data_IF_508431230125
#
_entry.id   IF_508431230125
#
_cell.length_a   1.000
_cell.length_b   1.000
_cell.length_c   1.000
_cell.angle_alpha   90.00
_cell.angle_beta   90.00
_cell.angle_gamma   90.00
#
_symmetry.space_group_name_H-M   'P 1'
#
loop_
_entity.id
_entity.type
_entity.pdbx_description
1 polymer ?
#
# COMPACT_ATOMS: atom_id res chain seq x y z
N UNK A 1 81.58 77.13 10.18
CA UNK A 1 81.87 77.70 8.78
C UNK A 1 80.92 77.77 7.87
N UNK A 2 80.89 78.84 7.60
CA UNK A 2 79.83 79.23 6.29
C UNK A 2 78.26 78.59 5.93
N UNK A 3 77.29 78.85 5.70
CA UNK A 3 76.82 80.49 5.66
C UNK A 3 75.11 80.52 5.55
N UNK A 4 74.31 81.75 5.81
CA UNK A 4 73.54 82.19 5.48
C UNK A 4 72.18 81.45 5.85
N UNK A 5 71.40 82.38 6.21
CA UNK A 5 70.33 83.26 6.29
C UNK A 5 69.31 83.09 4.77
N UNK A 6 68.09 84.69 4.99
CA UNK A 6 67.27 84.26 4.08
C UNK A 6 65.61 83.42 4.59
N UNK A 7 65.02 83.91 4.58
CA UNK A 7 63.58 84.66 4.82
C UNK A 7 63.11 84.10 3.53
N UNK A 8 61.44 84.02 3.25
CA UNK A 8 60.02 84.86 4.24
C UNK A 8 59.33 83.92 4.18
N UNK A 9 58.25 83.98 5.05
CA UNK A 9 57.11 84.78 5.08
C UNK A 9 56.33 84.35 6.50
N UNK A 10 55.35 85.54 7.26
CA UNK A 10 54.48 84.58 8.28
C UNK A 10 53.03 85.65 7.47
N UNK A 11 51.95 84.64 8.37
CA UNK A 11 50.58 84.40 8.96
C UNK A 11 50.74 84.01 9.72
N UNK A 12 49.57 84.82 10.17
CA UNK A 12 48.90 84.86 11.75
C UNK A 12 47.49 84.42 12.27
N UNK A 13 47.48 83.17 12.69
CA UNK A 13 46.02 83.17 13.22
C UNK A 13 45.44 82.11 14.56
N UNK A 14 45.62 82.71 15.46
CA UNK A 14 45.22 82.51 16.88
C UNK A 14 44.32 81.33 16.97
N UNK A 15 45.03 80.48 17.90
CA UNK A 15 44.41 79.39 18.12
C UNK A 15 43.19 79.73 19.74
N UNK A 16 42.13 79.64 19.67
CA UNK A 16 41.40 78.88 21.23
C UNK A 16 39.64 78.15 20.83
N UNK A 17 40.01 76.69 21.10
CA UNK A 17 38.95 75.85 21.70
C UNK A 17 37.70 76.37 21.44
N UNK A 18 37.03 75.30 20.22
CA UNK A 18 35.33 75.17 20.59
C UNK A 18 35.51 73.54 20.69
N UNK A 19 34.81 72.79 21.89
CA UNK A 19 34.74 71.47 22.79
C UNK A 19 34.44 70.51 21.21
N UNK A 20 35.50 68.99 21.50
CA UNK A 20 34.76 68.09 20.47
C UNK A 20 34.08 67.28 21.54
N UNK A 21 33.15 67.04 21.70
CA UNK A 21 32.11 65.58 21.63
C UNK A 21 32.86 64.63 20.60
N UNK A 22 33.09 63.31 21.28
CA UNK A 22 33.57 62.29 20.27
C UNK A 22 32.03 62.15 19.74
N UNK A 23 31.46 61.97 18.66
CA UNK A 23 30.06 61.33 18.40
C UNK A 23 30.35 59.70 18.69
N UNK A 24 29.74 58.90 19.48
CA UNK A 24 29.91 57.59 19.71
C UNK A 24 30.11 56.70 18.41
N UNK A 25 30.42 55.40 18.14
CA UNK A 25 30.42 54.64 17.37
C UNK A 25 28.97 54.02 17.54
N UNK A 26 27.71 54.12 16.32
CA UNK A 26 26.88 53.35 16.74
C UNK A 26 26.97 51.95 16.52
N UNK A 27 26.96 51.72 17.71
CA UNK A 27 26.88 49.37 17.21
C UNK A 27 25.98 49.10 16.66
N UNK A 28 25.38 48.74 15.51
CA UNK A 28 24.25 48.02 14.89
C UNK A 28 23.43 47.28 15.69
N UNK A 29 22.46 47.67 16.00
CA UNK A 29 21.34 46.41 16.56
C UNK A 29 21.94 45.23 15.95
N UNK A 30 21.87 43.92 17.11
CA UNK A 30 21.70 42.71 15.98
C UNK A 30 20.01 42.24 15.85
N UNK A 31 19.89 42.12 14.84
CA UNK A 31 18.43 41.60 14.33
C UNK A 31 18.75 40.06 14.60
N UNK A 32 17.73 39.30 15.77
CA UNK A 32 17.62 38.37 15.85
C UNK A 32 16.21 37.52 15.51
N UNK A 33 16.17 36.49 14.52
CA UNK A 33 15.67 35.38 14.69
C UNK A 33 14.86 34.61 15.80
N UNK A 34 13.59 34.27 15.83
CA UNK A 34 13.30 33.36 17.05
C UNK A 34 11.99 33.14 16.72
N UNK A 35 12.30 31.33 15.89
CA UNK A 35 10.43 31.01 15.85
C UNK A 35 10.24 30.01 17.18
N UNK A 36 9.19 29.98 17.01
CA UNK A 36 8.40 29.32 18.01
C UNK A 36 8.57 27.95 18.00
N UNK A 37 9.27 27.05 17.09
CA UNK A 37 9.48 26.07 17.30
C UNK A 37 10.81 25.38 16.71
N UNK A 38 11.44 25.01 17.10
CA UNK A 38 13.60 24.15 15.82
C UNK A 38 12.39 22.86 14.90
N UNK A 39 11.30 22.16 15.04
CA UNK A 39 10.35 21.23 14.34
C UNK A 39 9.30 21.60 13.88
N UNK A 40 8.41 21.04 13.27
CA UNK A 40 7.62 20.66 12.65
C UNK A 40 6.82 19.55 11.97
N UNK A 41 5.98 19.03 12.10
CA UNK A 41 5.16 18.12 11.21
C UNK A 41 5.44 18.41 9.77
N UNK A 42 5.64 17.16 8.94
CA UNK A 42 5.48 17.56 7.29
C UNK A 42 4.57 17.37 6.67
N UNK A 43 3.25 18.11 7.52
CA UNK A 43 2.11 17.41 7.27
C UNK A 43 0.89 18.46 6.30
N UNK A 44 1.52 19.65 6.15
CA UNK A 44 1.04 20.57 5.25
C UNK A 44 0.19 21.86 6.67
N UNK A 45 0.16 21.03 7.55
CA UNK A 45 -0.99 21.66 8.86
C UNK A 45 -0.70 22.31 9.65
N UNK A 46 1.01 21.68 10.33
CA UNK A 46 1.58 21.93 11.90
C UNK A 46 2.41 23.48 10.87
N UNK A 47 2.38 24.33 12.34
CA UNK A 47 2.92 25.87 11.38
C UNK A 47 3.75 26.37 12.75
N UNK A 48 5.14 26.49 12.50
CA UNK A 48 6.06 27.23 12.94
C UNK A 48 5.40 29.04 12.91
N UNK A 49 5.68 29.74 14.19
CA UNK A 49 5.73 31.27 13.95
C UNK A 49 6.95 31.74 14.41
N UNK A 50 7.18 32.64 13.80
CA UNK A 50 8.50 33.49 13.92
C UNK A 50 8.52 34.95 14.40
N UNK A 51 9.46 35.45 15.82
CA UNK A 51 8.98 36.48 16.57
C UNK A 51 10.84 36.78 15.58
N UNK A 52 10.58 38.20 15.87
CA UNK A 52 12.11 39.13 15.12
C UNK A 52 12.42 40.39 16.26
N UNK A 53 13.81 40.10 17.04
CA UNK A 53 14.27 40.90 17.99
C UNK A 53 15.07 42.20 17.20
N UNK A 54 15.15 43.43 17.41
CA UNK A 54 16.25 44.46 17.59
C UNK A 54 16.52 44.20 18.88
N UNK A 55 17.84 44.32 19.26
CA UNK A 55 18.62 43.65 20.44
C UNK A 55 17.39 42.82 21.58
N UNK A 56 16.91 43.81 22.50
CA UNK A 56 15.46 43.30 23.27
C UNK A 56 14.21 43.40 22.96
N UNK A 57 14.13 44.15 21.83
CA UNK A 57 12.77 44.77 21.17
C UNK A 57 11.90 43.87 20.11
N UNK A 58 10.90 43.57 20.54
CA UNK A 58 9.89 43.08 19.41
C UNK A 58 9.70 44.04 18.30
N UNK A 59 10.33 43.43 16.99
CA UNK A 59 9.69 44.18 15.76
C UNK A 59 9.19 44.04 14.77
N UNK A 60 8.53 42.65 15.19
CA UNK A 60 8.18 40.78 14.82
C UNK A 60 7.06 41.66 13.12
N UNK A 61 6.26 43.19 13.74
CA UNK A 61 5.56 43.69 13.27
C UNK A 61 6.05 44.54 11.74
N UNK A 62 6.84 44.79 11.98
CA UNK A 62 8.12 45.99 10.78
C UNK A 62 8.77 45.23 10.35
N UNK A 63 9.52 44.33 10.48
CA UNK A 63 10.40 43.30 9.90
C UNK A 63 10.03 42.44 9.15
N UNK A 64 10.24 41.87 8.22
CA UNK A 64 10.30 40.56 7.17
C UNK A 64 11.23 39.12 7.29
N UNK A 65 10.26 38.23 7.05
CA UNK A 65 11.22 37.06 7.27
C UNK A 65 10.93 35.90 5.91
N UNK A 66 11.94 35.67 5.49
CA UNK A 66 12.23 35.16 4.51
C UNK A 66 12.58 33.44 4.35
N UNK A 67 12.08 33.24 3.57
CA UNK A 67 12.92 31.23 3.68
C UNK A 67 14.50 31.65 3.04
N UNK A 68 14.83 31.10 3.37
CA UNK A 68 16.63 30.97 2.47
C UNK A 68 17.28 30.40 1.17
N UNK A 69 16.48 29.58 0.89
CA UNK A 69 16.50 28.75 -0.15
C UNK A 69 16.01 29.61 -1.75
N UNK A 70 15.07 30.38 -1.33
CA UNK A 70 14.73 31.13 -2.59
C UNK A 70 14.43 32.74 -2.28
N UNK A 71 14.61 32.81 -1.37
CA UNK A 71 14.49 34.21 -0.50
C UNK A 71 12.97 35.01 -0.90
N UNK A 72 12.08 34.03 -0.51
CA UNK A 72 10.60 34.00 -0.72
C UNK A 72 10.47 35.15 0.30
N UNK A 73 9.66 36.25 0.74
CA UNK A 73 8.98 36.72 1.82
C UNK A 73 7.90 35.62 2.51
N UNK A 74 7.88 35.22 3.93
CA UNK A 74 7.11 34.79 4.40
C UNK A 74 5.68 35.40 4.64
N UNK A 75 3.99 34.76 4.39
CA UNK A 75 3.17 35.35 4.87
C UNK A 75 3.00 35.40 6.05
N UNK A 76 2.23 36.14 7.22
CA UNK A 76 1.88 36.11 8.32
C UNK A 76 3.53 35.72 9.52
N UNK A 77 4.47 35.85 8.73
CA UNK A 77 5.68 35.44 9.24
C UNK A 77 5.41 34.04 10.04
N UNK A 78 5.04 33.43 9.14
CA UNK A 78 4.87 31.69 9.64
C UNK A 78 5.17 30.55 8.18
N UNK A 79 5.27 29.31 9.07
CA UNK A 79 5.96 28.24 7.71
C UNK A 79 5.00 27.38 7.72
N UNK A 80 4.16 26.30 6.83
CA UNK A 80 4.60 24.64 7.47
C UNK A 80 4.57 24.11 5.84
N UNK A 81 4.53 22.74 5.52
CA UNK A 81 5.36 22.11 4.42
C UNK A 81 4.68 20.97 4.87
N UNK A 82 4.30 20.37 3.39
CA UNK A 82 3.74 19.23 3.33
C UNK A 82 5.10 17.79 2.84
N UNK A 83 5.92 18.33 3.16
CA UNK A 83 7.62 17.79 2.80
C UNK A 83 8.45 17.95 4.02
N UNK A 84 9.23 16.42 4.38
CA UNK A 84 10.25 16.12 5.36
C UNK A 84 11.23 17.02 4.53
N UNK A 85 11.90 17.82 5.96
CA UNK A 85 13.04 18.20 5.55
C UNK A 85 13.30 19.02 6.38
N UNK A 86 15.02 19.61 6.05
CA UNK A 86 15.50 20.91 6.64
C UNK A 86 15.04 22.18 6.29
N UNK A 87 14.75 23.26 6.87
CA UNK A 87 14.18 24.65 6.12
C UNK A 87 15.04 25.52 6.91
N UNK A 88 15.44 26.46 6.58
CA UNK A 88 16.51 27.88 6.71
C UNK A 88 15.87 28.92 6.72
N UNK A 89 15.90 30.09 7.63
CA UNK A 89 14.65 31.60 7.59
C UNK A 89 15.68 32.19 7.87
N UNK A 90 15.46 33.71 7.16
CA UNK A 90 15.81 34.64 8.26
C UNK A 90 15.43 35.94 7.73
N UNK A 91 15.38 36.82 9.07
CA UNK A 91 14.82 38.07 9.26
C UNK A 91 15.60 39.38 8.64
N UNK A 92 14.77 40.35 8.25
CA UNK A 92 15.24 41.55 7.84
C UNK A 92 14.81 42.55 8.43
N UNK A 93 15.80 43.91 8.93
CA UNK A 93 14.57 44.79 9.75
C UNK A 93 15.52 45.93 9.03
N UNK A 94 14.68 46.92 8.23
CA UNK A 94 15.67 48.19 7.71
C UNK A 94 16.42 47.80 6.48
N UNK A 95 17.62 47.53 6.90
CA UNK A 95 18.95 46.99 5.80
C UNK A 95 20.14 45.73 7.07
N UNK A 96 19.49 45.50 7.56
CA UNK A 96 20.21 44.58 8.77
C UNK A 96 19.25 43.20 8.89
N UNK A 97 20.21 42.22 8.51
CA UNK A 97 19.75 41.06 8.57
C UNK A 97 19.99 40.42 9.31
N UNK A 98 19.25 39.67 10.08
CA UNK A 98 19.80 38.46 10.78
C UNK A 98 20.70 37.06 10.87
N UNK A 99 21.33 36.24 11.46
CA UNK A 99 21.63 35.14 11.08
C UNK A 99 20.47 33.91 10.80
N UNK A 100 20.79 33.05 9.85
CA UNK A 100 19.96 31.93 9.57
C UNK A 100 19.47 30.99 10.79
N UNK A 101 18.28 30.32 10.92
CA UNK A 101 17.80 30.27 11.83
C UNK A 101 17.16 28.60 10.85
N UNK A 102 17.26 27.46 11.63
CA UNK A 102 16.58 26.18 11.01
C UNK A 102 15.54 26.04 11.56
N UNK A 103 14.84 25.52 10.73
CA UNK A 103 13.33 24.43 11.37
C UNK A 103 13.26 23.41 10.57
N UNK A 104 13.36 22.10 11.69
CA UNK A 104 13.34 20.56 10.72
C UNK A 104 11.73 20.48 10.35
N UNK A 105 10.91 20.10 9.56
CA UNK A 105 9.96 19.40 8.76
C UNK A 105 10.42 17.66 9.19
N UNK A 106 9.71 17.00 10.04
CA UNK A 106 9.84 15.87 10.56
C UNK A 106 9.17 14.68 9.66
N UNK A 107 9.33 14.19 8.97
CA UNK A 107 8.47 12.74 8.34
C UNK A 107 7.30 12.34 9.18
N UNK A 108 6.44 12.37 8.81
CA UNK A 108 4.67 11.37 9.57
C UNK A 108 5.32 10.24 9.97
N UNK A 109 4.80 9.85 11.34
CA UNK A 109 4.20 8.77 11.94
C UNK A 109 3.53 7.85 10.57
N UNK A 110 3.62 6.58 10.60
CA UNK A 110 3.70 5.70 9.72
C UNK A 110 2.84 4.38 10.66
N UNK A 111 1.52 4.22 10.33
CA UNK A 111 0.82 3.26 11.50
C UNK A 111 1.02 1.90 10.67
N UNK A 112 1.02 0.91 10.57
CA UNK A 112 0.76 -0.37 10.11
C UNK A 112 -0.05 -1.54 11.42
N UNK A 113 -0.64 -2.42 10.60
CA UNK A 113 -1.38 -3.26 11.29
C UNK A 113 -0.95 -5.06 11.07
N UNK A 114 -0.66 -6.28 11.82
CA UNK A 114 -0.31 -7.78 11.54
C UNK A 114 -1.79 -7.97 10.73
N UNK A 115 -3.16 -7.89 11.18
CA UNK A 115 -4.17 -8.10 11.08
C UNK A 115 -5.20 -6.84 10.71
N UNK A 116 -5.78 -6.66 9.70
CA UNK A 116 -6.69 -5.57 8.95
C UNK A 116 -8.29 -6.30 9.22
N UNK A 117 -8.31 -7.46 10.02
CA UNK A 117 -9.96 -7.64 10.03
C UNK A 117 -9.49 -8.86 11.23
N UNK A 118 -10.67 -8.43 11.81
CA UNK A 118 -11.04 -9.02 12.97
C UNK A 118 -12.37 -9.71 13.21
N UNK A 119 -12.61 -10.48 14.53
CA UNK A 119 -14.18 -10.89 14.60
C UNK A 119 -14.31 -10.23 15.88
N UNK A 120 -15.48 -9.77 15.50
CA UNK A 120 -15.74 -8.93 16.84
C UNK A 120 -16.22 -9.73 17.93
N UNK A 121 -15.46 -10.32 18.69
CA UNK A 121 -15.70 -11.28 19.40
C UNK A 121 -14.79 -10.68 20.91
N UNK A 122 -14.17 -9.80 20.48
CA UNK A 122 -13.36 -9.09 21.98
C UNK A 122 -12.58 -9.70 22.70
N UNK A 123 -12.13 -10.87 21.93
CA UNK A 123 -10.68 -11.90 21.62
C UNK A 123 -9.90 -12.01 21.21
N UNK A 124 -10.65 -11.71 19.54
CA UNK A 124 -9.41 -11.54 18.47
C UNK A 124 -9.28 -10.17 18.10
N UNK A 125 -7.84 -10.05 17.81
CA UNK A 125 -6.91 -8.61 17.96
C UNK A 125 -6.23 -8.74 16.36
N UNK A 126 -5.84 -7.54 16.43
CA UNK A 126 -5.18 -6.69 15.90
C UNK A 126 -3.92 -5.94 16.69
N UNK A 127 -2.58 -6.27 16.30
CA UNK A 127 -1.73 -5.71 16.62
C UNK A 127 -0.56 -4.30 15.61
N UNK A 128 -0.98 -3.09 15.95
CA UNK A 128 -0.16 -1.38 15.98
C UNK A 128 1.07 -2.00 15.67
N UNK A 129 1.79 -1.27 14.51
CA UNK A 129 3.29 -0.90 14.43
C UNK A 129 3.20 -0.05 14.27
N UNK A 130 4.24 1.12 14.48
CA UNK A 130 4.29 2.37 14.58
C UNK A 130 5.70 2.90 13.82
N UNK A 131 6.29 3.13 12.67
CA UNK A 131 7.34 3.37 12.02
C UNK A 131 7.47 4.92 11.63
N UNK A 132 8.64 5.55 11.58
CA UNK A 132 9.19 7.06 11.86
C UNK A 132 10.68 6.91 11.36
N UNK A 133 10.81 7.40 9.99
CA UNK A 133 12.26 7.58 9.45
C UNK A 133 12.70 6.29 9.27
N UNK A 134 11.80 5.07 8.99
CA UNK A 134 12.60 3.91 9.22
C UNK A 134 12.60 2.92 10.24
N UNK A 135 12.45 3.60 11.56
CA UNK A 135 12.51 3.08 12.83
C UNK A 135 11.40 2.93 13.71
N UNK A 136 11.00 1.37 14.34
CA UNK A 136 10.01 0.98 15.03
C UNK A 136 9.94 2.37 16.26
N UNK A 137 9.03 3.10 15.96
CA UNK A 137 8.68 3.67 17.27
C UNK A 137 7.36 3.35 18.26
N UNK A 138 7.06 2.54 18.03
CA UNK A 138 5.69 1.67 18.27
C UNK A 138 5.61 2.16 19.95
N UNK A 139 6.62 1.36 20.90
CA UNK A 139 6.74 1.48 22.23
C UNK A 139 6.71 3.12 22.68
N UNK A 140 6.81 4.56 21.33
CA UNK A 140 6.86 5.50 22.16
C UNK A 140 6.09 6.26 21.56
N UNK A 141 4.78 5.90 20.98
CA UNK A 141 3.58 6.18 20.41
C UNK A 141 2.06 6.15 21.29
N UNK A 142 1.28 6.78 21.28
CA UNK A 142 0.21 6.32 21.86
C UNK A 142 -1.12 6.71 20.78
N UNK A 143 -2.17 5.57 20.95
CA UNK A 143 -2.89 5.02 19.50
C UNK A 143 -4.61 5.52 19.91
N UNK A 144 -4.93 5.82 18.73
CA UNK A 144 -6.40 6.37 19.09
C UNK A 144 -7.53 5.86 17.69
N UNK A 145 -8.37 5.64 18.31
CA UNK A 145 -9.87 4.91 17.57
C UNK A 145 -10.47 6.54 17.24
N UNK A 146 -10.14 7.02 15.86
CA UNK A 146 -11.95 7.56 15.47
C UNK A 146 -12.55 7.17 15.73
N UNK A 147 -13.62 8.26 16.16
CA UNK A 147 -15.01 8.15 16.26
C UNK A 147 -15.80 8.79 15.27
N UNK A 148 -17.12 7.91 14.46
CA UNK A 148 -18.08 8.74 13.52
C UNK A 148 -18.30 10.42 13.65
N UNK A 149 -18.19 10.97 14.86
CA UNK A 149 -18.47 12.21 14.74
C UNK A 149 -16.90 13.23 14.80
N UNK A 150 -15.93 12.29 14.54
CA UNK A 150 -14.54 13.03 14.27
C UNK A 150 -13.95 13.56 16.08
N UNK A 151 -14.16 12.67 17.16
CA UNK A 151 -13.31 12.80 18.37
C UNK A 151 -12.85 11.62 17.93
N UNK A 152 -12.03 11.06 18.99
CA UNK A 152 -11.00 10.54 19.07
C UNK A 152 -10.84 9.70 20.58
N UNK A 153 -10.87 8.66 20.77
CA UNK A 153 -10.76 7.27 21.68
C UNK A 153 -9.21 7.04 22.03
N UNK A 154 -8.66 7.11 23.21
CA UNK A 154 -7.11 6.98 23.56
C UNK A 154 -7.19 5.02 24.06
N UNK A 155 -6.32 4.84 23.25
CA UNK A 155 -6.65 3.05 23.20
C UNK A 155 -5.23 3.03 24.50
N UNK A 156 -5.70 1.74 25.34
CA UNK A 156 -4.76 1.36 26.49
C UNK A 156 -3.29 0.49 25.40
N UNK A 157 -3.45 0.30 24.55
CA UNK A 157 -1.78 -0.12 24.01
C UNK A 157 -1.99 0.11 22.64
N UNK A 158 -1.15 -0.83 21.69
CA UNK A 158 -1.10 -0.91 20.23
C UNK A 158 -1.58 -2.61 20.37
N UNK A 159 -2.29 -2.96 20.70
CA UNK A 159 -3.12 -3.97 20.30
C UNK A 159 -4.85 -3.39 20.24
N UNK A 160 -5.32 -3.77 18.93
CA UNK A 160 -6.84 -3.37 18.82
C UNK A 160 -8.16 -4.93 19.30
N UNK A 161 -9.19 -4.60 20.09
CA UNK A 161 -9.88 -5.77 19.84
C UNK A 161 -11.45 -4.90 20.00
N UNK A 162 -12.40 -5.54 19.56
CA UNK A 162 -13.59 -4.87 19.90
C UNK A 162 -14.61 -6.10 19.54
N UNK A 163 -16.04 -5.94 20.36
CA UNK A 163 -17.24 -6.47 20.30
C UNK A 163 -18.21 -5.47 19.22
N UNK A 164 -17.79 -4.73 18.38
CA UNK A 164 -18.01 -3.77 17.64
C UNK A 164 -18.26 -3.74 16.05
N UNK A 165 -19.37 -4.60 15.00
CA UNK A 165 -19.18 -4.96 13.83
C UNK A 165 -18.91 -3.20 12.99
N UNK A 166 -18.15 -3.11 12.30
CA UNK A 166 -17.68 -2.15 11.61
C UNK A 166 -16.34 -1.95 11.02
N UNK A 167 -16.04 -0.91 10.26
CA UNK A 167 -14.87 -0.26 10.08
C UNK A 167 -14.25 0.45 10.95
N UNK A 168 -13.53 0.34 11.86
CA UNK A 168 -12.78 0.74 12.71
C UNK A 168 -11.21 1.72 12.28
N UNK A 169 -11.00 3.07 12.13
CA UNK A 169 -10.25 3.79 12.05
C UNK A 169 -9.28 4.01 13.12
N UNK A 170 -7.92 3.28 13.14
CA UNK A 170 -7.23 3.83 14.17
C UNK A 170 -5.72 4.30 13.57
N UNK A 171 -5.42 5.86 14.18
CA UNK A 171 -4.00 6.71 14.11
C UNK A 171 -2.99 6.35 15.04
N UNK A 172 -1.91 6.51 15.20
CA UNK A 172 -0.70 6.87 15.91
C UNK A 172 -0.06 8.20 16.22
N UNK A 173 0.16 8.30 17.61
CA UNK A 173 0.39 9.75 17.90
C UNK A 173 1.89 9.79 18.54
N UNK A 174 3.19 10.35 17.70
CA UNK A 174 4.68 10.42 19.19
C UNK A 174 5.36 11.49 19.04
N UNK A 175 4.89 11.84 20.37
CA UNK A 175 5.02 14.01 20.57
C UNK A 175 3.69 14.62 19.72
N UNK A 176 4.16 15.02 18.65
CA UNK A 176 3.19 16.01 17.91
C UNK A 176 2.75 14.77 17.10
N UNK A 177 4.02 14.38 16.36
CA UNK A 177 3.63 13.77 15.11
C UNK A 177 2.54 12.69 15.17
N UNK A 178 1.91 12.85 14.06
CA UNK A 178 0.52 12.02 13.58
C UNK A 178 0.63 11.10 12.69
N UNK A 179 0.20 10.12 12.50
CA UNK A 179 0.03 8.93 11.40
C UNK A 179 -1.42 9.65 10.43
N UNK A 180 -1.15 9.07 9.51
CA UNK A 180 -2.53 8.43 8.44
C UNK A 180 -3.50 7.65 9.04
N UNK A 181 -4.48 6.98 9.90
CA UNK A 181 -5.13 6.22 10.38
C UNK A 181 -5.26 5.06 8.98
N UNK A 182 -4.93 3.63 9.93
CA UNK A 182 -4.94 2.94 9.02
C UNK A 182 -6.94 1.95 9.83
N UNK A 183 -7.35 1.74 8.36
CA UNK A 183 -8.68 0.70 8.75
C UNK A 183 -8.73 -0.54 9.04
N UNK A 184 -9.41 -1.59 10.23
CA UNK A 184 -9.69 -2.66 10.65
C UNK A 184 -10.60 -2.83 10.64
N UNK A 185 -11.22 -3.97 9.68
CA UNK A 185 -12.27 -4.10 9.77
C UNK A 185 -12.84 -5.28 10.64
N UNK A 186 -14.16 -4.80 11.86
CA UNK A 186 -14.06 -5.42 12.69
C UNK A 186 -15.98 -6.66 11.81
N UNK A 187 -15.86 -8.02 12.21
CA UNK A 187 -16.72 -8.66 11.39
C UNK A 187 -17.81 -9.39 12.58
N UNK A 188 -18.59 -9.71 12.58
CA UNK A 188 -19.93 -10.67 12.91
C UNK A 188 -19.32 -11.70 13.51
N UNK A 189 -19.16 -12.15 14.73
CA UNK A 189 -19.28 -13.28 15.31
C UNK A 189 -20.13 -14.49 15.00
N UNK A 190 -20.67 -15.09 13.85
CA UNK A 190 -21.60 -16.05 13.69
C UNK A 190 -20.61 -17.34 14.30
N UNK A 191 -21.31 -18.44 14.60
CA UNK A 191 -20.31 -20.13 14.63
C UNK A 191 -21.70 -20.54 14.07
N UNK A 192 -22.88 -20.89 13.81
CA UNK A 192 -24.05 -21.08 13.48
C UNK A 192 -23.72 -21.54 12.30
N UNK A 193 -23.48 -23.35 11.86
CA UNK A 193 -23.05 -22.97 10.43
C UNK A 193 -24.07 -23.35 9.63
N UNK A 194 -25.48 -23.46 9.75
CA UNK A 194 -26.70 -23.19 9.06
C UNK A 194 -26.46 -21.71 8.37
N UNK A 195 -25.84 -20.34 9.14
CA UNK A 195 -26.31 -19.01 8.93
C UNK A 195 -24.90 -18.69 7.90
N UNK A 196 -24.14 -19.55 7.58
CA UNK A 196 -23.24 -19.24 6.79
C UNK A 196 -22.95 -19.68 5.05
N UNK A 197 -24.13 -18.74 4.49
CA UNK A 197 -24.53 -18.07 3.25
C UNK A 197 -23.24 -17.19 2.83
N UNK A 198 -21.95 -18.14 2.53
CA UNK A 198 -20.72 -17.37 1.95
C UNK A 198 -21.10 -17.11 0.90
N UNK A 199 -20.90 -16.08 0.20
CA UNK A 199 -20.55 -15.82 -1.15
C UNK A 199 -19.78 -16.54 -2.19
N UNK A 200 -20.28 -17.41 -3.12
CA UNK A 200 -19.00 -18.47 -3.63
C UNK A 200 -18.99 -17.34 -5.07
N UNK A 201 -17.41 -17.86 -5.18
CA UNK A 201 -16.72 -17.54 -6.42
C UNK A 201 -15.77 -18.79 -7.14
N UNK A 202 -16.07 -18.78 -8.58
CA UNK A 202 -15.29 -19.98 -9.09
C UNK A 202 -13.53 -19.32 -9.69
N UNK A 203 -12.74 -20.35 -9.46
CA UNK A 203 -11.47 -20.31 -10.03
C UNK A 203 -11.86 -20.71 -11.29
N UNK A 204 -10.99 -19.41 -12.10
CA UNK A 204 -11.00 -19.60 -13.57
C UNK A 204 -9.26 -19.58 -13.97
N UNK A 205 -8.45 -20.88 -14.11
CA UNK A 205 -7.07 -21.20 -14.15
C UNK A 205 -7.03 -21.29 -15.76
N UNK A 206 -6.83 -20.25 -15.98
CA UNK A 206 -6.28 -20.08 -17.66
C UNK A 206 -4.33 -20.51 -17.76
N UNK A 207 -4.72 -21.28 -19.35
CA UNK A 207 -3.32 -21.17 -19.55
C UNK A 207 -3.18 -20.75 -20.95
N UNK A 208 -1.78 -20.19 -21.07
CA UNK A 208 -1.50 -19.17 -22.22
C UNK A 208 -0.37 -19.19 -22.23
N UNK A 209 0.21 -18.49 -23.69
CA UNK A 209 1.68 -18.00 -23.89
C UNK A 209 1.43 -16.62 -24.80
N UNK A 210 2.71 -15.46 -24.62
CA UNK A 210 2.96 -14.69 -25.33
C UNK A 210 3.23 -14.57 -26.68
N UNK A 211 3.90 -16.18 -27.48
CA UNK A 211 3.52 -16.31 -28.69
C UNK A 211 1.85 -16.86 -29.11
N UNK A 212 0.93 -16.87 -28.41
CA UNK A 212 -0.25 -17.78 -28.47
C UNK A 212 -1.21 -16.68 -29.54
N UNK A 213 -1.18 -16.83 -30.59
CA UNK A 213 -1.98 -16.00 -31.46
C UNK A 213 -3.66 -15.69 -31.17
N UNK A 214 -3.87 -16.72 -30.32
CA UNK A 214 -5.21 -17.08 -30.10
C UNK A 214 -5.91 -16.69 -28.83
N UNK A 215 -4.62 -16.53 -27.92
CA UNK A 215 -5.17 -16.29 -26.54
C UNK A 215 -5.54 -15.21 -26.21
N UNK A 216 -4.77 -14.26 -27.17
CA UNK A 216 -6.12 -12.36 -26.96
C UNK A 216 -7.57 -12.84 -26.58
N UNK A 217 -8.04 -14.19 -27.41
CA UNK A 217 -9.44 -13.97 -27.57
C UNK A 217 -9.93 -14.48 -25.95
N UNK A 218 -9.39 -15.29 -25.06
CA UNK A 218 -9.47 -15.78 -23.83
C UNK A 218 -9.14 -14.20 -22.88
N UNK A 219 -8.07 -13.57 -23.36
CA UNK A 219 -7.85 -12.53 -22.12
C UNK A 219 -9.10 -11.02 -22.43
N UNK A 220 -9.41 -10.90 -24.00
CA UNK A 220 -10.31 -10.07 -24.04
C UNK A 220 -11.43 -10.85 -23.50
N UNK A 221 -12.35 -11.86 -23.53
CA UNK A 221 -13.13 -12.39 -22.84
C UNK A 221 -13.09 -11.99 -21.26
N UNK A 222 -11.76 -12.25 -20.76
CA UNK A 222 -11.98 -11.85 -18.89
C UNK A 222 -12.09 -10.50 -19.25
N UNK A 223 -11.70 -9.69 -19.53
CA UNK A 223 -11.28 -7.84 -20.10
C UNK A 223 -12.87 -8.17 -19.90
N UNK A 224 -14.01 -8.59 -21.13
CA UNK A 224 -14.92 -7.73 -21.49
C UNK A 224 -15.88 -7.92 -20.15
N UNK A 225 -15.66 -9.33 -19.12
CA UNK A 225 -16.40 -9.73 -17.84
C UNK A 225 -16.50 -8.76 -16.70
N UNK A 226 -14.51 -7.96 -16.60
CA UNK A 226 -14.51 -6.88 -15.50
C UNK A 226 -15.00 -5.32 -15.64
N UNK A 227 -15.04 -5.56 -17.34
CA UNK A 227 -15.78 -4.28 -17.79
C UNK A 227 -16.85 -3.99 -18.10
N UNK A 228 -17.78 -4.97 -17.27
CA UNK A 228 -19.22 -5.37 -16.80
C UNK A 228 -18.88 -5.66 -15.21
N UNK A 229 -18.47 -5.28 -14.64
CA UNK A 229 -18.35 -5.98 -13.26
C UNK A 229 -19.11 -6.83 -12.42
N UNK A 230 -18.41 -7.76 -13.56
CA UNK A 230 -18.62 -9.35 -13.11
C UNK A 230 -17.35 -10.13 -12.27
N UNK A 231 -18.11 -10.59 -11.07
CA UNK A 231 -17.39 -11.01 -9.99
C UNK A 231 -17.72 -12.30 -9.76
N UNK A 232 -18.34 -13.44 -10.08
CA UNK A 232 -18.43 -14.26 -9.92
C UNK A 232 -17.49 -15.33 -10.25
N UNK A 233 -16.24 -15.02 -10.67
CA UNK A 233 -15.03 -16.03 -11.51
C UNK A 233 -13.56 -15.10 -10.72
N UNK A 234 -12.69 -15.85 -10.34
CA UNK A 234 -11.44 -15.10 -10.55
C UNK A 234 -10.30 -16.10 -11.35
N UNK A 235 -9.65 -15.11 -12.39
CA UNK A 235 -8.43 -15.52 -13.02
C UNK A 235 -7.29 -15.98 -12.79
N UNK A 236 -7.03 -17.07 -12.65
CA UNK A 236 -5.43 -16.99 -13.08
C UNK A 236 -4.84 -17.64 -13.87
N UNK A 237 -3.71 -17.07 -14.57
CA UNK A 237 -2.82 -16.98 -15.78
C UNK A 237 -1.60 -17.69 -15.58
N UNK A 238 -1.89 -18.75 -15.94
CA UNK A 238 -0.76 -19.84 -15.96
C UNK A 238 -0.35 -19.99 -16.98
N UNK A 239 0.94 -19.37 -17.54
CA UNK A 239 1.99 -19.02 -18.51
C UNK A 239 2.78 -20.29 -19.36
N UNK A 240 2.38 -20.92 -20.33
CA UNK A 240 2.97 -22.10 -20.42
C UNK A 240 5.10 -22.18 -21.38
N UNK A 241 5.87 -22.83 -20.91
CA UNK A 241 6.81 -22.65 -21.14
C UNK A 241 7.03 -23.22 -22.27
N UNK A 242 6.20 -22.60 -23.63
CA UNK A 242 6.54 -22.93 -24.73
C UNK A 242 5.52 -21.44 -25.86
N UNK A 243 5.84 -21.76 -26.88
CA UNK A 243 5.40 -20.74 -28.22
C UNK A 243 6.13 -19.45 -27.45
N UNK A 244 6.91 -18.97 -27.16
CA UNK A 244 7.67 -18.27 -27.12
C UNK A 244 7.58 -17.29 -25.66
N UNK A 245 7.51 -17.73 -24.77
CA UNK A 245 6.96 -17.20 -23.22
C UNK A 245 8.41 -17.33 -22.17
N UNK A 246 8.22 -15.58 -21.61
CA UNK A 246 9.12 -15.62 -20.37
C UNK A 246 8.40 -15.29 -19.54
N UNK A 247 7.26 -15.89 -19.10
CA UNK A 247 6.72 -15.52 -17.86
C UNK A 247 5.78 -17.08 -17.05
N UNK A 248 6.21 -17.86 -17.74
CA UNK A 248 5.99 -19.26 -17.10
C UNK A 248 6.40 -19.37 -16.00
N UNK A 249 5.72 -20.03 -14.64
CA UNK A 249 6.57 -21.16 -13.73
C UNK A 249 7.21 -22.09 -13.96
N UNK A 250 8.57 -22.34 -13.58
CA UNK A 250 9.04 -23.80 -12.90
C UNK A 250 7.64 -24.87 -13.28
N UNK A 251 6.82 -24.94 -12.56
CA UNK A 251 5.87 -25.85 -12.06
C UNK A 251 4.57 -26.37 -13.00
N UNK A 252 5.14 -25.22 -14.31
CA UNK A 252 3.77 -24.79 -15.36
C UNK A 252 3.35 -26.45 -15.98
N UNK A 253 4.39 -26.71 -16.43
CA UNK A 253 4.15 -28.76 -16.96
C UNK A 253 3.57 -29.34 -15.91
N UNK A 254 3.49 -29.47 -14.60
CA UNK A 254 2.85 -30.12 -14.01
C UNK A 254 1.33 -29.76 -13.59
N UNK A 255 1.02 -28.53 -13.53
CA UNK A 255 0.01 -27.95 -13.12
C UNK A 255 -0.96 -28.32 -14.99
N UNK A 256 -0.16 -27.84 -16.00
CA UNK A 256 -1.28 -28.22 -17.38
C UNK A 256 -1.58 -29.57 -17.35
N UNK A 257 -0.66 -30.47 -16.79
CA UNK A 257 -0.69 -32.37 -17.07
C UNK A 257 -1.98 -32.70 -16.26
N UNK A 258 -1.82 -32.01 -15.00
CA UNK A 258 -3.49 -31.96 -14.01
C UNK A 258 -5.11 -31.29 -14.51
N UNK A 259 -5.11 -29.89 -14.89
CA UNK A 259 -5.89 -29.49 -15.54
C UNK A 259 -6.26 -28.89 -16.60
N UNK A 260 -5.16 -28.92 -17.24
CA UNK A 260 -5.16 -28.32 -18.93
C UNK A 260 -5.88 -29.66 -19.69
N UNK A 261 -5.57 -30.76 -19.31
CA UNK A 261 -6.44 -31.87 -20.12
C UNK A 261 -7.65 -31.61 -20.73
N UNK A 262 -8.63 -31.07 -20.58
CA UNK A 262 -10.01 -30.65 -21.21
C UNK A 262 -9.59 -29.86 -22.28
N UNK A 263 -8.57 -29.50 -22.99
CA UNK A 263 -8.12 -28.62 -23.85
C UNK A 263 -6.82 -29.18 -25.08
N UNK A 264 -7.41 -29.00 -26.03
CA UNK A 264 -6.51 -29.71 -27.04
C UNK A 264 -5.31 -28.91 -27.58
N UNK A 265 -5.36 -27.39 -26.64
CA UNK A 265 -4.38 -26.44 -26.89
C UNK A 265 -4.47 -25.35 -26.23
N UNK A 266 -3.78 -24.48 -26.52
CA UNK A 266 -3.77 -22.83 -25.92
C UNK A 266 -4.15 -21.99 -27.08
N UNK A 267 -5.29 -21.08 -26.34
CA UNK A 267 -6.00 -20.87 -24.69
C UNK A 267 -6.91 -21.99 -23.80
N UNK A 268 -6.44 -22.23 -23.01
CA UNK A 268 -7.42 -23.44 -22.14
C UNK A 268 -7.71 -22.65 -20.94
N UNK A 269 -8.76 -22.72 -20.47
CA UNK A 269 -9.76 -22.46 -19.39
C UNK A 269 -10.15 -23.53 -18.57
N UNK A 270 -9.62 -23.54 -17.43
CA UNK A 270 -9.87 -24.58 -16.45
C UNK A 270 -10.69 -24.18 -15.30
N UNK A 271 -11.67 -24.72 -14.75
CA UNK A 271 -12.10 -24.60 -13.47
C UNK A 271 -12.89 -25.25 -12.24
N UNK A 272 -12.49 -24.42 -10.92
CA UNK A 272 -12.40 -25.33 -9.84
C UNK A 272 -11.68 -26.38 -9.45
N UNK A 273 -10.15 -26.24 -10.53
CA UNK A 273 -9.54 -27.68 -10.34
C UNK A 273 -10.39 -28.66 -11.11
N UNK A 274 -11.09 -28.75 -11.60
CA UNK A 274 -12.29 -29.81 -12.21
C UNK A 274 -11.70 -30.06 -13.44
N UNK A 275 -10.80 -31.25 -13.10
CA UNK A 275 -10.59 -31.87 -14.21
C UNK A 275 -11.80 -32.89 -15.58
N UNK A 276 -12.86 -32.53 -15.04
CA UNK A 276 -13.90 -32.46 -16.34
C UNK A 276 -14.37 -31.49 -16.34
N UNK A 277 -13.80 -30.29 -16.19
CA UNK A 277 -14.22 -28.70 -16.87
C UNK A 277 -13.08 -28.02 -17.81
N UNK A 278 -13.53 -27.33 -18.54
CA UNK A 278 -12.59 -26.66 -19.44
C UNK A 278 -12.87 -26.47 -20.62
N UNK A 279 -12.38 -25.55 -21.43
CA UNK A 279 -12.41 -24.75 -22.64
C UNK A 279 -11.69 -23.68 -23.26
N UNK A 280 -11.69 -24.01 -24.21
CA UNK A 280 -10.83 -23.05 -25.10
C UNK A 280 -11.21 -21.83 -25.77
N UNK A 281 -10.69 -20.94 -26.53
CA UNK A 281 -11.56 -19.59 -26.55
C UNK A 281 -12.72 -20.10 -27.88
N UNK A 282 -13.48 -18.83 -28.18
CA UNK A 282 -14.64 -18.92 -28.80
C UNK A 282 -14.48 -18.29 -30.39
N UNK A 283 -15.24 -17.92 -31.03
CA UNK A 283 -15.23 -17.22 -32.18
C UNK A 283 -14.88 -16.00 -32.30
N UNK A 284 -14.86 -15.16 -31.08
CA UNK A 284 -14.77 -14.30 -30.83
C UNK A 284 -14.93 -13.80 -29.62
N UNK A 285 -14.27 -12.58 -28.84
CA UNK A 285 -13.84 -12.23 -27.41
C UNK A 285 -15.37 -11.85 -26.51
N UNK A 286 -16.34 -11.60 -27.12
CA UNK A 286 -17.50 -11.41 -26.60
C UNK A 286 -18.26 -12.72 -26.49
N UNK A 287 -18.30 -13.44 -27.51
CA UNK A 287 -18.95 -15.04 -27.25
C UNK A 287 -17.88 -16.04 -26.32
N UNK A 288 -16.92 -15.48 -25.90
CA UNK A 288 -15.81 -16.26 -25.00
C UNK A 288 -15.95 -15.97 -23.48
N UNK A 289 -16.21 -14.67 -23.23
CA UNK A 289 -17.09 -13.67 -22.19
C UNK A 289 -17.93 -14.54 -22.04
N UNK A 290 -19.27 -14.29 -22.98
CA UNK A 290 -20.59 -15.26 -22.48
C UNK A 290 -20.49 -16.59 -22.07
N UNK A 291 -19.68 -17.25 -23.02
CA UNK A 291 -19.55 -18.93 -22.53
C UNK A 291 -18.20 -19.53 -21.31
N UNK A 292 -17.47 -18.27 -21.01
CA UNK A 292 -17.09 -18.26 -19.46
C UNK A 292 -17.90 -18.38 -18.17
N UNK A 293 -18.47 -17.02 -18.83
CA UNK A 293 -19.73 -16.90 -17.69
C UNK A 293 -20.95 -17.69 -17.60
N UNK A 294 -21.27 -18.05 -17.69
CA UNK A 294 -22.12 -19.30 -18.35
C UNK A 294 -21.22 -20.44 -17.77
N UNK A 295 -20.27 -21.15 -18.02
CA UNK A 295 -19.34 -22.47 -17.62
C UNK A 295 -19.05 -21.93 -16.20
N UNK A 296 -18.84 -20.35 -15.67
CA UNK A 296 -18.92 -20.15 -14.21
C UNK A 296 -20.13 -20.75 -13.23
N UNK A 297 -21.24 -20.00 -13.91
CA UNK A 297 -22.26 -19.80 -13.67
C UNK A 297 -22.88 -21.59 -13.25
N UNK A 298 -22.24 -22.53 -14.29
CA UNK A 298 -22.38 -24.09 -14.38
C UNK A 298 -21.61 -25.03 -13.49
N UNK A 299 -20.95 -24.34 -13.22
CA UNK A 299 -19.85 -25.15 -11.92
C UNK A 299 -20.07 -24.75 -10.41
N UNK A 300 -20.63 -23.24 -10.33
CA UNK A 300 -21.06 -22.92 -9.06
C UNK A 300 -22.57 -23.59 -9.21
N UNK A 301 -23.44 -23.81 -9.42
CA UNK A 301 -24.25 -24.62 -9.15
C UNK A 301 -24.16 -26.27 -9.26
N UNK A 302 -22.76 -26.85 -9.87
CA UNK A 302 -22.29 -27.98 -9.88
C UNK A 302 -21.70 -28.51 -8.35
N UNK A 303 -21.26 -27.28 -7.39
CA UNK A 303 -20.48 -27.53 -6.88
C UNK A 303 -20.53 -27.02 -5.06
N UNK A 304 -22.01 -26.66 -5.00
CA UNK A 304 -22.58 -25.12 -3.52
C UNK A 304 -21.16 -25.25 -2.45
N UNK A 305 -20.74 -24.19 -2.58
CA UNK A 305 -20.32 -23.55 -1.43
C UNK A 305 -20.61 -23.73 -0.09
N UNK A 306 -19.66 -24.55 0.83
CA UNK A 306 -19.86 -24.95 2.13
C UNK A 306 -18.56 -24.53 2.83
N UNK A 307 -17.70 -23.27 2.48
CA UNK A 307 -16.87 -22.61 3.04
C UNK A 307 -16.44 -21.40 2.98
N UNK A 308 -15.72 -20.62 3.69
CA UNK A 308 -15.69 -19.12 3.80
C UNK A 308 -14.03 -19.34 3.83
N UNK A 309 -13.46 -17.65 3.39
CA UNK A 309 -11.85 -17.66 3.24
C UNK A 309 -12.07 -15.86 4.13
N UNK A 310 -11.54 -15.63 5.05
CA UNK A 310 -10.80 -14.61 4.84
C UNK A 310 -9.57 -14.10 4.77
N UNK A 311 -8.81 -13.08 4.46
CA UNK A 311 -7.31 -13.16 4.25
C UNK A 311 -6.72 -11.93 4.29
N UNK A 312 -5.44 -11.48 4.78
CA UNK A 312 -4.64 -10.51 4.63
C UNK A 312 -3.30 -11.10 4.04
N UNK A 313 -2.84 -9.94 3.19
CA UNK A 313 -1.06 -10.02 2.42
C UNK A 313 -0.22 -8.99 2.65
N UNK A 314 0.40 -9.73 3.64
CA UNK A 314 1.65 -8.04 3.75
C UNK A 314 3.05 -8.44 3.72
N UNK A 315 3.96 -7.54 3.67
CA UNK A 315 5.36 -7.84 3.70
C UNK A 315 5.61 -8.70 4.69
N UNK A 316 6.86 -9.23 4.89
CA UNK A 316 7.40 -9.77 5.68
C UNK A 316 9.32 -9.34 5.56
N UNK A 317 9.34 -8.25 6.02
CA UNK A 317 10.67 -7.92 5.73
C UNK A 317 10.70 -7.49 4.20
N UNK A 318 11.98 -7.37 4.26
CA UNK A 318 12.57 -6.40 2.22
C UNK A 318 12.27 -7.58 1.22
N UNK A 319 11.66 -9.07 1.38
CA UNK A 319 12.07 -10.21 0.65
C UNK A 319 11.17 -11.18 0.36
N UNK A 320 10.30 -10.98 1.23
CA UNK A 320 9.02 -11.70 1.64
C UNK A 320 7.91 -11.73 1.53
N UNK A 321 6.98 -12.16 1.42
CA UNK A 321 5.26 -11.56 1.14
C UNK A 321 4.81 -12.43 2.43
N UNK A 322 3.86 -11.88 3.30
CA UNK A 322 3.11 -13.33 3.53
C UNK A 322 1.93 -13.00 3.99
N UNK A 323 1.12 -14.28 3.51
CA UNK A 323 -0.42 -14.59 3.78
C UNK A 323 -0.81 -15.13 4.90
N UNK A 324 -1.96 -14.65 5.54
CA UNK A 324 -2.47 -15.32 6.67
C UNK A 324 -4.03 -15.11 6.59
N UNK A 325 -4.90 -16.16 6.09
CA UNK A 325 -5.61 -16.80 5.83
C UNK A 325 -6.82 -17.52 6.99
N UNK A 326 -7.93 -17.19 7.26
CA UNK A 326 -8.99 -17.86 8.19
C UNK A 326 -9.86 -18.27 7.38
N UNK A 327 -10.36 -19.47 7.57
CA UNK A 327 -10.98 -20.49 7.02
C UNK A 327 -12.33 -20.93 7.99
N UNK A 328 -14.12 -20.55 7.45
CA UNK A 328 -14.67 -21.42 7.93
C UNK A 328 -15.43 -22.40 7.16
N UNK A 329 -16.20 -23.20 7.87
CA UNK A 329 -16.74 -24.10 6.88
C UNK A 329 -18.29 -24.59 7.57
N UNK A 330 -19.09 -24.61 6.75
CA UNK A 330 -20.85 -24.82 7.28
C UNK A 330 -20.86 -26.19 7.21
N UNK A 331 -20.16 -27.22 6.94
CA UNK A 331 -20.60 -28.55 7.05
C UNK A 331 -19.39 -29.44 7.29
N UNK A 332 -19.01 -30.27 7.84
CA UNK A 332 -17.84 -31.33 8.17
C UNK A 332 -17.73 -32.09 6.85
N UNK A 333 -15.86 -32.06 6.73
CA UNK A 333 -15.37 -32.27 4.76
C UNK A 333 -14.44 -32.60 4.78
N UNK A 334 -13.71 -33.45 4.30
CA UNK A 334 -12.34 -33.65 3.88
C UNK A 334 -11.62 -32.51 2.98
N UNK A 335 -11.16 -31.30 3.88
CA UNK A 335 -10.75 -29.69 2.86
C UNK A 335 -9.49 -29.98 2.57
N UNK A 336 -9.02 -29.07 2.13
CA UNK A 336 -7.84 -28.68 1.77
C UNK A 336 -8.21 -26.96 1.39
N UNK A 337 -6.50 -26.29 1.34
CA UNK A 337 -6.21 -25.00 1.18
C UNK A 337 -5.13 -24.63 0.77
N UNK A 338 -4.88 -23.56 0.07
CA UNK A 338 -3.77 -23.26 -0.90
C UNK A 338 -4.23 -21.70 -1.05
N UNK A 339 -2.75 -21.19 -0.82
CA UNK A 339 -2.46 -19.33 -1.61
C UNK A 339 -1.78 -19.95 -2.79
N UNK A 340 -1.89 -18.82 -3.68
CA UNK A 340 -1.39 -19.10 -5.09
C UNK A 340 -1.13 -17.20 -5.13
N UNK A 341 0.26 -17.46 -5.28
CA UNK A 341 0.75 -16.14 -5.28
C UNK A 341 1.10 -15.36 -6.98
N UNK A 342 -0.02 -14.13 -7.52
CA UNK A 342 0.18 -13.77 -8.92
C UNK A 342 0.68 -12.05 -8.54
N UNK A 343 0.80 -11.80 -10.22
CA UNK A 343 1.67 -10.66 -10.65
C UNK A 343 0.91 -10.38 -11.74
N UNK A 344 0.99 -8.96 -11.45
CA UNK A 344 -0.05 -7.77 -12.63
C UNK A 344 1.01 -6.98 -13.48
N UNK A 345 0.64 -6.51 -14.40
CA UNK A 345 1.50 -5.23 -15.41
C UNK A 345 2.74 -5.71 -15.54
N UNK A 346 3.02 -7.26 -15.71
CA UNK A 346 4.11 -7.50 -16.37
C UNK A 346 3.97 -7.61 -17.67
N UNK A 347 5.36 -6.72 -18.26
CA UNK A 347 5.41 -6.29 -19.57
C UNK A 347 6.16 -7.46 -20.47
N UNK A 348 5.12 -7.57 -21.51
CA UNK A 348 5.51 -8.29 -22.63
C UNK A 348 4.57 -8.73 -23.98
N UNK A 349 5.55 -8.84 -25.11
CA UNK A 349 4.51 -8.63 -26.26
C UNK A 349 3.77 -9.93 -26.84
N UNK A 350 2.67 -9.71 -26.39
CA UNK A 350 1.50 -11.17 -26.79
C UNK A 350 1.22 -10.92 -28.53
N UNK A 351 1.56 -12.21 -28.72
CA UNK A 351 1.00 -12.12 -30.69
C UNK A 351 -0.60 -12.02 -30.26
N UNK A 352 -1.11 -11.80 -31.11
CA UNK A 352 -2.81 -11.89 -31.43
C UNK A 352 -3.08 -11.60 -32.89
N UNK A 353 -3.59 -12.62 -33.37
CA UNK A 353 -3.75 -13.26 -34.78
C UNK A 353 -5.23 -12.56 -35.47
N UNK A 354 -6.39 -12.01 -34.77
CA UNK A 354 -7.33 -11.30 -34.36
C UNK A 354 -7.46 -10.12 -34.28
N UNK A 355 -6.68 -9.38 -34.09
CA UNK A 355 -6.85 -7.67 -33.47
C UNK A 355 -7.37 -7.43 -32.73
N UNK A 356 -8.01 -8.19 -31.31
CA UNK A 356 -8.79 -7.83 -30.33
C UNK A 356 -8.26 -6.88 -28.98
N UNK A 357 -6.95 -6.83 -29.00
CA UNK A 357 -5.98 -6.08 -28.19
C UNK A 357 -5.27 -5.10 -28.44
N UNK A 358 -5.55 -3.89 -27.95
CA UNK A 358 -4.80 -2.26 -28.17
C UNK A 358 -3.32 -2.98 -28.00
N UNK A 359 -2.31 -2.01 -28.31
CA UNK A 359 -0.82 -1.94 -28.57
C UNK A 359 -0.80 -2.07 -26.95
N UNK A 360 -1.26 -1.21 -26.04
CA UNK A 360 -0.75 -1.34 -24.46
C UNK A 360 -1.35 -2.59 -23.83
N UNK A 361 -2.79 -3.02 -24.15
CA UNK A 361 -3.35 -4.63 -23.72
C UNK A 361 -2.47 -5.50 -24.16
N UNK A 362 -1.65 -5.54 -25.56
CA UNK A 362 -0.90 -6.46 -25.64
C UNK A 362 0.93 -6.94 -25.34
N UNK A 363 1.15 -5.67 -23.72
CA UNK A 363 1.79 -5.79 -23.35
C UNK A 363 1.87 -5.83 -21.91
N UNK A 364 0.31 -5.46 -21.06
CA UNK A 364 0.46 -5.26 -20.26
C UNK A 364 -0.38 -6.73 -19.47
N UNK A 365 0.65 -7.69 -18.63
CA UNK A 365 -0.41 -8.97 -18.33
C UNK A 365 0.10 -8.99 -16.70
N UNK A 366 -1.85 -9.52 -16.69
CA UNK A 366 -2.33 -9.37 -15.29
C UNK A 366 -2.68 -10.95 -15.10
N UNK A 367 -2.87 -11.25 -13.48
CA UNK A 367 -3.17 -12.72 -13.17
C UNK A 367 -2.13 -13.78 -13.14
N UNK A 368 -1.10 -13.18 -13.50
CA UNK A 368 0.04 -13.93 -13.92
C UNK A 368 0.48 -14.68 -12.98
N UNK A 369 0.52 -16.09 -12.89
CA UNK A 369 1.00 -17.29 -11.63
C UNK A 369 2.27 -17.59 -11.58
N UNK A 370 2.97 -16.65 -10.42
CA UNK A 370 4.28 -17.21 -9.82
C UNK A 370 4.67 -18.40 -8.89
N UNK A 371 3.86 -18.64 -8.06
CA UNK A 371 4.29 -19.18 -6.91
C UNK A 371 2.83 -20.10 -6.28
N UNK A 372 3.08 -21.37 -5.56
CA UNK A 372 2.14 -22.26 -5.73
C UNK A 372 2.70 -22.19 -3.51
N UNK A 373 1.71 -22.43 -2.65
CA UNK A 373 2.08 -23.16 -1.86
C UNK A 373 2.37 -24.55 -1.43
N UNK A 374 1.74 -25.39 -2.53
CA UNK A 374 2.40 -26.34 -2.76
C UNK A 374 2.34 -26.90 -3.83
N UNK A 375 3.57 -28.07 -4.39
CA UNK A 375 4.11 -27.87 -5.81
C UNK A 375 3.76 -29.59 -6.18
N UNK A 376 4.00 -30.36 -4.76
CA UNK A 376 3.11 -31.88 -4.82
C UNK A 376 2.16 -31.63 -5.12
N UNK A 377 1.19 -30.79 -4.61
CA UNK A 377 -0.51 -31.29 -4.49
C UNK A 377 -1.10 -29.80 -4.70
N UNK A 378 -1.66 -29.01 -5.94
CA UNK A 378 -1.85 -28.26 -6.27
C UNK A 378 -3.31 -27.84 -5.56
N UNK A 379 -3.74 -28.71 -5.02
CA UNK A 379 -5.26 -28.71 -4.29
C UNK A 379 -5.22 -28.08 -3.14
N UNK A 380 -4.24 -28.21 -2.64
CA UNK A 380 -3.53 -27.66 -1.22
C UNK A 380 -3.36 -28.31 -0.13
N UNK A 381 -2.81 -27.81 1.08
CA UNK A 381 -2.42 -29.11 2.12
C UNK A 381 -3.61 -29.09 2.69
N UNK A 382 -3.96 -30.40 3.61
CA UNK A 382 -5.26 -31.31 4.39
C UNK A 382 -5.67 -29.49 5.33
N UNK A 383 -6.80 -29.51 4.98
CA UNK A 383 -7.49 -28.72 6.42
C UNK A 383 -8.64 -29.49 7.34
N UNK A 384 -7.75 -29.69 8.59
CA UNK A 384 -8.96 -29.92 9.70
C UNK A 384 -9.49 -29.62 10.08
N UNK A 385 -10.80 -29.01 9.67
CA UNK A 385 -11.69 -27.90 9.80
C UNK A 385 -13.17 -28.99 10.11
N UNK A 386 -13.91 -28.39 11.15
CA UNK A 386 -15.66 -29.08 11.71
C UNK A 386 -16.79 -28.29 11.33
N UNK A 387 -17.72 -28.33 11.15
CA UNK A 387 -19.17 -27.55 11.17
C UNK A 387 -18.99 -26.25 12.27
N UNK A 388 -18.68 -24.73 11.38
CA UNK A 388 -19.04 -24.51 12.36
C UNK A 388 -17.64 -23.29 13.18
N UNK A 389 -16.20 -24.73 12.90
CA UNK A 389 -15.11 -24.41 13.64
C UNK A 389 -14.47 -22.43 12.60
N UNK A 390 -13.78 -22.37 12.95
CA UNK A 390 -12.47 -21.27 12.09
C UNK A 390 -11.36 -22.09 12.54
N UNK A 391 -10.22 -21.95 11.65
CA UNK A 391 -8.93 -22.53 11.06
C UNK A 391 -8.28 -21.41 10.51
N UNK A 392 -7.39 -20.81 10.97
CA UNK A 392 -6.05 -20.12 10.05
C UNK A 392 -4.56 -20.76 9.93
N UNK A 393 -4.30 -20.75 8.61
CA UNK A 393 -3.29 -20.48 7.74
C UNK A 393 -2.20 -19.81 7.55
N UNK A 394 -1.14 -19.79 7.57
CA UNK A 394 0.06 -18.68 6.88
C UNK A 394 0.56 -18.97 5.61
N UNK A 395 1.27 -18.74 4.69
CA UNK A 395 2.25 -18.98 4.09
C UNK A 395 2.85 -17.65 3.59
N UNK A 396 4.65 -17.69 3.40
CA UNK A 396 5.16 -17.05 3.02
C UNK A 396 5.96 -17.09 1.65
N UNK A 397 5.69 -16.39 0.35
CA UNK A 397 6.72 -15.89 -0.31
C UNK A 397 7.40 -15.51 -0.67
N UNK A 398 8.49 -15.52 -1.69
CA UNK A 398 9.69 -14.17 -1.95
C UNK A 398 8.91 -13.58 -3.25
N UNK A 399 9.93 -12.35 -2.76
CA UNK A 399 9.67 -11.64 -3.92
C UNK A 399 10.88 -11.71 -5.32
N UNK A 400 11.18 -12.57 -4.79
CA UNK A 400 12.38 -13.22 -5.96
C UNK A 400 11.61 -14.33 -7.03
N UNK A 401 10.52 -14.70 -6.97
CA UNK A 401 10.00 -15.29 -7.92
C UNK A 401 8.65 -14.07 -8.42
N UNK A 402 8.62 -12.88 -8.74
CA UNK A 402 8.06 -12.05 -9.33
C UNK A 402 9.05 -11.65 -10.64
N UNK A 403 8.37 -11.45 -11.73
CA UNK A 403 9.07 -10.90 -13.00
C UNK A 403 9.48 -9.89 -12.84
N UNK A 404 9.12 -8.43 -12.65
CA UNK A 404 9.62 -7.32 -12.86
C UNK A 404 10.39 -6.67 -11.14
N UNK A 405 10.02 -7.80 -10.35
CA UNK A 405 10.24 -7.45 -9.03
C UNK A 405 9.39 -6.17 -7.96
N UNK A 406 8.15 -6.09 -9.05
CA UNK A 406 7.76 -4.98 -8.03
C UNK A 406 6.62 -5.21 -7.16
N UNK A 407 6.84 -5.08 -5.91
CA UNK A 407 6.03 -5.95 -4.78
C UNK A 407 4.38 -5.32 -5.29
N UNK A 408 4.11 -4.37 -5.50
CA UNK A 408 2.81 -3.92 -5.51
C UNK A 408 2.17 -4.00 -6.54
N UNK A 409 2.78 -4.26 -7.47
CA UNK A 409 1.97 -5.70 -8.75
C UNK A 409 2.01 -7.17 -8.15
N UNK A 410 2.28 -7.10 -6.96
CA UNK A 410 1.60 -8.51 -5.90
C UNK A 410 0.44 -8.33 -6.10
N UNK A 411 -0.66 -9.89 -5.78
CA UNK A 411 -1.94 -10.21 -5.34
C UNK A 411 -1.58 -11.35 -5.43
N UNK A 412 -2.26 -12.27 -4.50
CA UNK A 412 -2.78 -13.34 -4.14
C UNK A 412 -3.97 -13.90 -3.98
N UNK A 413 -3.94 -15.65 -4.92
CA UNK A 413 -5.17 -16.15 -4.34
C UNK A 413 -5.16 -17.06 -3.38
N UNK A 414 -5.92 -16.88 -2.51
CA UNK A 414 -6.52 -17.85 -1.70
C UNK A 414 -7.64 -18.59 -1.53
N UNK A 415 -7.51 -20.05 -1.67
CA UNK A 415 -8.42 -20.89 -1.85
C UNK A 415 -8.82 -22.02 -0.84
N UNK A 416 -9.88 -22.35 -0.92
CA UNK A 416 -10.46 -24.04 -0.26
C UNK A 416 -10.95 -24.75 -1.14
N UNK A 417 -10.37 -25.75 -1.49
CA UNK A 417 -10.73 -26.87 -2.07
C UNK A 417 -11.40 -28.21 -1.15
N UNK A 418 -12.42 -28.73 -1.74
CA UNK A 418 -13.45 -29.70 -1.12
C UNK A 418 -13.43 -30.97 -1.85
N UNK A 419 -13.56 -32.29 -1.01
CA UNK A 419 -13.34 -33.42 -2.00
C UNK A 419 -14.64 -34.08 -2.09
N UNK A 420 -15.42 -33.96 -3.14
CA UNK A 420 -16.51 -34.34 -3.99
C UNK A 420 -16.65 -36.03 -4.32
N UNK A 421 -17.51 -36.29 -4.30
CA UNK A 421 -18.22 -37.68 -4.48
C UNK A 421 -17.45 -38.32 -5.71
N UNK A 422 -16.58 -37.92 -6.83
CA UNK A 422 -16.03 -38.49 -7.71
C UNK A 422 -14.58 -38.51 -6.77
N UNK A 423 -14.25 -38.43 -5.88
CA UNK A 423 -13.18 -38.02 -5.15
C UNK A 423 -11.79 -37.23 -5.52
N UNK A 424 -12.30 -36.29 -6.37
CA UNK A 424 -11.58 -35.18 -6.49
C UNK A 424 -11.82 -33.76 -5.74
N UNK A 425 -10.72 -33.39 -5.09
CA UNK A 425 -10.70 -31.85 -4.42
C UNK A 425 -10.91 -30.95 -5.67
N UNK A 426 -12.14 -30.30 -5.25
CA UNK A 426 -13.08 -29.34 -6.20
C UNK A 426 -12.60 -28.12 -5.29
N UNK A 427 -11.93 -26.72 -5.69
CA UNK A 427 -12.20 -25.52 -5.48
C UNK A 427 -13.64 -25.21 -5.38
N UNK A 428 -13.83 -25.24 -3.86
CA UNK A 428 -15.09 -24.74 -3.00
C UNK A 428 -15.57 -23.35 -2.76
N UNK A 429 -14.20 -23.27 -3.12
CA UNK A 429 -14.33 -20.87 -2.55
C UNK A 429 -12.87 -20.23 -2.88
N UNK A 430 -13.03 -19.25 -3.24
CA UNK A 430 -11.24 -18.58 -3.73
C UNK A 430 -12.04 -17.13 -3.83
N UNK A 431 -11.13 -16.74 -2.90
CA UNK A 431 -10.86 -15.07 -2.81
C UNK A 431 -9.45 -14.66 -3.51
N UNK A 432 -9.67 -13.17 -3.67
CA UNK A 432 -8.44 -12.71 -4.28
C UNK A 432 -8.17 -11.26 -3.35
N UNK A 433 -6.81 -11.45 -3.09
CA UNK A 433 -6.03 -10.51 -1.91
C UNK A 433 -5.26 -9.59 -2.66
N UNK A 434 -5.20 -8.08 -2.17
CA UNK A 434 -4.24 -7.35 -3.16
C UNK A 434 -3.11 -7.25 -2.10
N UNK A 435 -2.03 -6.82 -2.51
CA UNK A 435 -0.91 -6.39 -1.68
C UNK A 435 -1.43 -5.53 -0.66
N UNK A 436 -0.63 -5.76 0.59
CA UNK A 436 -1.23 -3.73 1.60
C UNK A 436 -2.66 -4.31 1.82
N UNK A 437 -3.51 -5.17 1.72
CA UNK A 437 -4.64 -5.02 1.76
C UNK A 437 -5.49 -6.46 2.56
N UNK A 438 -6.63 -6.83 3.15
CA UNK A 438 -7.22 -8.15 3.16
C UNK A 438 -9.08 -7.41 3.28
N UNK A 439 -9.44 -9.58 2.95
CA UNK A 439 -10.75 -9.62 2.40
C UNK A 439 -10.91 -10.63 3.21
N UNK A 440 -12.37 -9.79 3.91
CA UNK A 440 -13.08 -10.56 5.06
C UNK A 440 -13.93 -11.85 4.50
N UNK A 441 -14.31 -12.50 5.52
CA UNK A 441 -15.41 -13.81 5.09
C UNK A 441 -16.79 -12.94 4.34
N UNK A 442 -16.55 -13.10 2.74
CA UNK A 442 -18.36 -12.88 1.90
C UNK A 442 -19.67 -13.44 2.08
N UNK A 443 -20.17 -13.03 2.33
CA UNK A 443 -21.95 -13.32 2.58
C UNK A 443 -22.83 -13.18 1.63
N UNK A 444 -23.81 -14.03 0.78
CA UNK A 444 -25.21 -13.47 0.20
C UNK A 444 -26.34 -13.01 1.29
N UNK A 445 -26.51 -11.73 0.68
CA UNK A 445 -27.38 -11.21 1.88
C UNK A 445 -28.92 -12.13 1.87
#
# INVERSE_FOLDING_TARGET
MKIYNYLLTAVLAIAMFAACTPAGEETAEKVTLVPSSETIEGDGVDVVTFTVLSGETDVTAEAKVFKASDNTELVNKSFSTDIPGEYEFYATYGVIASDNVKVTALEGATISTDKAIIVANGEDQAVLTVTQEGQDVTAESTFYLLQEDGESVQLESNVFTTTEVGQHQIYAKKGTASSAPVAILATAYDNEPSNFNFRERAMLLQFTAQGCGYCPLMKKGLMILHEQGWDDGISVACHVGFMQDSMYPTFWNALWRNYGAGATGIPAMSFNLDTETGTGAYANATATATNLKQITSDVINKYPVTAGISATFLPEGDSQMKVTATFKASEAGDYKVAAWLLEDHIDGVQSDYNNVLTAEQKRDHCDVLRAVSNQDDFTGDVLNIGAGESVEKSWTFNVSSLKEGVIENAHVVVFITKKEANGLYIVNNIINCNMNDSVGFEYVE
#
